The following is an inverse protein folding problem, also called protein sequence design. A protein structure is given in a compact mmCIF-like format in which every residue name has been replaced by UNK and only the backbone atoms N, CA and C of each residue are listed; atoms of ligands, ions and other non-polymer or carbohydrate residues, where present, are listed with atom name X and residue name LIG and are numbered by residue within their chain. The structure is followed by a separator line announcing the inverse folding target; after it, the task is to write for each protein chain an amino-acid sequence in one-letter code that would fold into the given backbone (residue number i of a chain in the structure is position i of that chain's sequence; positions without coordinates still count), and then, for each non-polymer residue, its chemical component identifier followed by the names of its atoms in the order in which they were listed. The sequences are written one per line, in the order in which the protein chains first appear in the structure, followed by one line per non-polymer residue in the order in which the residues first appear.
data_IF_651141344976
#
_entry.id   IF_651141344976
#
_cell.length_a   1.000
_cell.length_b   1.000
_cell.length_c   1.000
_cell.angle_alpha   90.00
_cell.angle_beta   90.00
_cell.angle_gamma   90.00
#
_symmetry.space_group_name_H-M   'P 1'
#
loop_
_entity.id
_entity.type
_entity.pdbx_description
1 polymer ?
#
# COMPACT_ATOMS: atom_id res chain seq x y z
N UNK A 1 -14.94 -34.22 -15.63
CA UNK A 1 -14.45 -32.97 -15.62
C UNK A 1 -14.25 -32.72 -13.80
N UNK A 2 -13.00 -33.02 -13.57
CA UNK A 2 -12.27 -32.65 -11.91
C UNK A 2 -12.57 -31.12 -11.86
N UNK A 3 -13.46 -30.73 -10.91
CA UNK A 3 -13.30 -29.19 -10.09
C UNK A 3 -12.01 -29.24 -9.71
N UNK A 4 -10.42 -28.82 -10.15
CA UNK A 4 -9.95 -28.25 -9.57
C UNK A 4 -9.41 -27.50 -8.03
N UNK A 5 -10.10 -28.01 -6.90
CA UNK A 5 -10.38 -27.27 -6.17
C UNK A 5 -9.03 -26.24 -5.69
N UNK A 6 -9.35 -24.71 -5.99
CA UNK A 6 -8.33 -24.50 -5.63
C UNK A 6 -8.12 -23.88 -4.76
N UNK A 7 -6.92 -24.41 -4.20
CA UNK A 7 -5.70 -23.78 -2.75
C UNK A 7 -6.55 -22.87 -2.06
N UNK A 8 -7.04 -22.98 -0.83
CA UNK A 8 -7.17 -21.13 -0.28
C UNK A 8 -5.97 -20.72 0.23
N UNK A 9 -5.72 -19.51 -0.17
CA UNK A 9 -4.75 -18.42 0.65
C UNK A 9 -3.93 -18.47 0.94
N UNK A 10 -2.79 -18.92 -0.30
CA UNK A 10 -1.38 -18.38 -0.09
C UNK A 10 -0.65 -17.32 -0.05
N UNK A 11 -0.69 -16.30 0.40
CA UNK A 11 0.09 -15.00 0.60
C UNK A 11 1.63 -15.43 0.50
N UNK A 12 2.02 -14.48 -0.19
CA UNK A 12 3.46 -14.49 -0.38
C UNK A 12 4.39 -14.42 1.13
N UNK A 13 5.39 -15.52 0.98
CA UNK A 13 6.11 -15.75 3.04
C UNK A 13 6.61 -14.11 3.50
N UNK A 14 6.52 -13.11 2.41
CA UNK A 14 7.43 -11.86 2.53
C UNK A 14 6.12 -10.81 2.96
N UNK A 15 4.85 -10.63 2.62
CA UNK A 15 3.61 -10.47 2.02
C UNK A 15 3.03 -10.91 4.17
N UNK A 16 3.22 -11.89 4.24
CA UNK A 16 2.26 -12.40 5.84
C UNK A 16 3.36 -12.03 6.71
N UNK A 17 4.70 -11.96 6.62
CA UNK A 17 5.57 -11.49 7.80
C UNK A 17 5.34 -9.96 8.26
N UNK A 18 5.45 -8.98 6.94
CA UNK A 18 5.04 -7.41 6.66
C UNK A 18 3.45 -7.39 7.52
N UNK A 19 2.61 -8.17 7.62
CA UNK A 19 1.55 -8.32 8.07
C UNK A 19 1.37 -8.28 9.29
N UNK A 20 1.77 -9.44 9.89
CA UNK A 20 2.28 -9.92 11.14
C UNK A 20 2.97 -8.71 11.99
N UNK A 21 4.27 -8.09 11.33
CA UNK A 21 4.95 -7.00 11.80
C UNK A 21 4.20 -6.12 12.11
N UNK A 22 3.13 -5.56 11.40
CA UNK A 22 2.57 -4.40 11.56
C UNK A 22 1.42 -4.76 12.18
N UNK A 23 0.92 -5.95 12.84
CA UNK A 23 -0.19 -5.72 13.57
C UNK A 23 0.95 -6.50 14.94
N UNK A 24 1.66 -6.47 15.33
CA UNK A 24 2.71 -6.77 16.59
C UNK A 24 2.86 -5.65 17.10
N UNK A 25 3.47 -4.20 16.02
CA UNK A 25 3.91 -3.15 16.57
C UNK A 25 3.02 -2.44 17.03
N UNK A 26 1.54 -2.07 15.97
CA UNK A 26 0.10 -1.74 16.73
C UNK A 26 -0.11 -2.44 18.33
N UNK A 27 0.14 -3.63 18.39
CA UNK A 27 0.02 -4.33 20.19
C UNK A 27 0.60 -3.72 21.06
N UNK A 28 2.14 -3.39 20.39
CA UNK A 28 2.58 -3.11 21.82
C UNK A 28 2.26 -1.24 21.29
N UNK A 29 2.04 -0.82 20.89
CA UNK A 29 1.94 0.61 20.96
C UNK A 29 0.66 0.92 21.87
N UNK A 30 -0.59 0.03 21.54
CA UNK A 30 -1.67 0.34 21.81
C UNK A 30 -1.57 0.01 23.33
N UNK A 31 -0.85 -1.55 23.89
CA UNK A 31 -0.55 -2.12 25.32
C UNK A 31 0.08 -0.62 25.91
N UNK A 32 1.22 -0.23 25.68
CA UNK A 32 1.80 0.72 26.14
C UNK A 32 1.02 1.91 26.63
N UNK A 33 0.24 2.81 25.77
CA UNK A 33 -0.86 3.45 26.18
C UNK A 33 -1.59 3.17 27.04
N UNK A 34 -1.82 1.82 26.82
CA UNK A 34 -3.43 1.38 28.12
C UNK A 34 -2.60 1.01 29.44
N UNK A 35 -1.28 1.08 29.45
CA UNK A 35 -0.43 1.07 31.13
C UNK A 35 -0.28 2.61 31.07
N UNK A 36 0.36 3.29 30.50
CA UNK A 36 0.75 4.85 30.76
C UNK A 36 -1.23 5.50 31.05
N UNK A 37 -2.06 4.91 30.50
CA UNK A 37 -3.53 5.85 31.08
C UNK A 37 -4.08 5.05 32.59
N UNK A 38 -3.42 4.00 32.41
CA UNK A 38 -3.52 2.98 33.63
C UNK A 38 -2.95 4.14 35.01
N UNK A 39 -1.56 4.29 34.78
CA UNK A 39 -1.01 4.56 35.33
C UNK A 39 -1.20 6.19 35.89
N UNK A 40 -1.33 7.03 34.94
CA UNK A 40 -2.08 8.07 35.60
C UNK A 40 -3.34 8.38 36.22
N UNK A 41 -4.07 7.03 36.20
CA UNK A 41 -5.65 6.56 36.80
C UNK A 41 -5.17 6.23 38.30
N UNK A 42 -3.76 6.46 38.88
CA UNK A 42 -3.14 5.61 40.36
C UNK A 42 -3.12 4.35 40.28
N UNK A 43 -2.92 3.54 38.97
CA UNK A 43 -2.51 2.01 39.07
C UNK A 43 -0.55 2.12 39.22
N UNK A 44 0.15 1.54 40.03
CA UNK A 44 0.99 1.83 40.00
C UNK A 44 1.80 0.30 38.74
N UNK A 45 0.89 0.43 37.29
CA UNK A 45 1.51 -0.45 36.39
C UNK A 45 2.54 -0.66 35.62
N UNK A 46 2.91 0.80 35.44
CA UNK A 46 4.12 0.94 34.44
C UNK A 46 5.59 1.18 35.85
N UNK A 47 5.43 1.40 36.89
CA UNK A 47 6.14 1.52 37.67
C UNK A 47 7.01 -0.12 37.74
N UNK A 48 5.58 -0.88 38.54
CA UNK A 48 5.72 -2.39 38.52
C UNK A 48 6.38 -2.81 37.65
N UNK A 49 6.65 -2.91 35.97
CA UNK A 49 7.07 -3.21 34.87
C UNK A 49 8.46 -2.68 35.29
N UNK A 50 8.89 -1.38 35.51
CA UNK A 50 10.28 -0.62 35.38
C UNK A 50 10.75 -0.90 36.66
N UNK A 51 10.75 -1.51 37.35
CA UNK A 51 11.31 -2.59 38.63
C UNK A 51 12.68 -2.99 38.14
N UNK A 52 12.61 -4.01 37.38
CA UNK A 52 14.04 -4.61 36.58
C UNK A 52 14.37 -4.00 35.60
N UNK A 53 15.97 -3.11 35.24
CA UNK A 53 16.87 -2.39 34.46
C UNK A 53 16.23 -3.32 33.38
N UNK A 54 16.92 -4.29 32.99
CA UNK A 54 16.50 -5.16 31.93
C UNK A 54 15.04 -5.43 31.19
N UNK A 55 14.46 -5.69 31.88
CA UNK A 55 13.21 -5.57 31.29
C UNK A 55 12.56 -4.14 30.77
N UNK A 56 12.85 -3.39 31.65
CA UNK A 56 12.77 -1.60 31.39
C UNK A 56 13.16 -1.22 30.11
N UNK A 57 14.47 -1.82 30.14
CA UNK A 57 15.14 -1.59 28.45
C UNK A 57 14.58 -1.93 27.19
N UNK A 58 14.35 -3.36 27.33
CA UNK A 58 13.19 -4.20 26.59
C UNK A 58 12.32 -3.63 25.63
N UNK A 59 11.46 -3.15 26.91
CA UNK A 59 10.28 -2.68 26.52
C UNK A 59 10.54 -1.38 26.12
N UNK A 60 11.60 -0.41 26.52
CA UNK A 60 11.37 0.66 25.66
C UNK A 60 11.76 0.54 24.48
N UNK A 61 12.43 -0.57 24.27
CA UNK A 61 13.49 -0.87 23.15
C UNK A 61 12.06 -1.41 22.23
N UNK A 62 11.25 -1.98 22.01
CA UNK A 62 10.18 -2.41 21.64
C UNK A 62 9.27 -1.43 21.16
N UNK A 63 9.11 -0.74 22.33
CA UNK A 63 8.14 0.89 22.36
C UNK A 63 8.75 1.76 20.91
N UNK A 64 10.11 1.63 20.98
CA UNK A 64 10.41 3.12 20.17
C UNK A 64 10.78 2.47 18.56
N UNK A 65 11.11 1.08 18.63
CA UNK A 65 11.01 0.29 17.77
C UNK A 65 9.70 0.27 16.80
N UNK A 66 8.59 -0.03 17.50
CA UNK A 66 7.01 0.20 17.54
C UNK A 66 6.82 1.31 16.81
N UNK A 67 7.14 2.55 17.52
CA UNK A 67 7.13 4.05 16.99
C UNK A 67 7.51 4.31 15.88
N UNK A 68 9.16 3.88 15.50
CA UNK A 68 9.91 4.10 14.02
C UNK A 68 9.30 3.21 12.83
N UNK A 69 8.76 2.16 13.29
CA UNK A 69 8.09 1.22 12.20
C UNK A 69 6.77 1.95 11.90
N UNK A 70 5.98 2.32 12.57
CA UNK A 70 4.65 2.96 12.32
C UNK A 70 5.02 4.73 11.50
N UNK A 71 5.83 5.29 12.14
CA UNK A 71 6.25 6.49 11.40
C UNK A 71 6.84 6.28 10.28
N UNK A 72 7.01 5.46 9.83
CA UNK A 72 7.34 5.25 8.47
C UNK A 72 6.94 4.22 7.22
N UNK A 73 5.83 3.01 8.50
CA UNK A 73 4.57 3.02 7.24
C UNK A 73 3.99 3.75 6.69
N UNK A 74 4.50 3.65 5.29
CA UNK A 74 3.71 4.83 4.51
C UNK A 74 2.26 4.08 4.29
N UNK A 75 1.71 2.90 4.50
CA UNK A 75 -0.20 2.65 4.87
C UNK A 75 -0.62 3.57 6.19
N UNK A 76 0.26 3.85 6.54
CA UNK A 76 0.01 4.58 7.93
C UNK A 76 -0.55 5.70 7.37
N UNK A 77 0.01 6.97 6.83
CA UNK A 77 -0.45 7.68 6.60
C UNK A 77 -1.19 7.35 5.41
N UNK A 78 -1.19 6.64 4.47
CA UNK A 78 -2.44 6.78 3.23
C UNK A 78 -2.94 5.59 3.05
N UNK A 79 -4.02 5.61 4.18
CA UNK A 79 -4.98 3.85 4.21
C UNK A 79 -4.96 3.69 2.80
N UNK A 80 -5.00 4.28 2.04
CA UNK A 80 -5.87 4.04 0.61
C UNK A 80 -4.81 3.44 -0.47
N UNK A 81 -3.21 3.51 0.16
CA UNK A 81 -2.23 2.68 -0.67
C UNK A 81 -2.71 1.34 0.33
N UNK A 82 -2.95 1.21 0.90
CA UNK A 82 -2.76 -0.21 1.76
C UNK A 82 -3.43 -1.47 1.32
N UNK A 83 -3.78 -2.75 1.92
CA UNK A 83 -4.88 -3.80 1.02
C UNK A 83 -6.00 -3.03 1.38
N UNK A 84 -6.98 -3.45 0.20
CA UNK A 84 -8.46 -3.19 -0.16
C UNK A 84 -8.97 -4.54 -0.12
N UNK A 85 -10.20 -5.19 -0.22
CA UNK A 85 -10.86 -6.43 -0.43
C UNK A 85 -11.70 -5.18 -1.36
N UNK A 86 -11.73 -6.06 -2.65
CA UNK A 86 -12.32 -5.48 -3.86
C UNK A 86 -12.84 -6.77 -4.45
N UNK A 87 -14.16 -6.80 -4.86
CA UNK A 87 -14.29 -8.10 -5.64
C UNK A 87 -14.27 -8.27 -7.43
N UNK A 88 -13.27 -8.48 -7.49
CA UNK A 88 -11.93 -8.63 -8.79
C UNK A 88 -13.26 -8.97 -9.78
N UNK A 89 -14.55 -9.52 -9.86
CA UNK A 89 -15.21 -9.47 -10.36
C UNK A 89 -16.37 -8.63 -11.25
N UNK A 90 -16.32 -7.61 -10.24
CA UNK A 90 -16.69 -6.13 -10.55
C UNK A 90 -15.77 -5.19 -11.11
N UNK A 91 -14.62 -5.61 -11.35
CA UNK A 91 -13.50 -5.27 -12.47
C UNK A 91 -14.18 -5.13 -13.71
N UNK A 92 -14.51 -3.84 -14.64
CA UNK A 92 -14.71 -4.51 -15.85
C UNK A 92 -13.18 -4.09 -17.06
N UNK A 93 -13.05 -4.31 -17.57
CA UNK A 93 -11.66 -3.84 -18.74
C UNK A 93 -12.41 -2.25 -19.31
N UNK A 94 -10.92 -1.21 -18.76
CA UNK A 94 -11.37 -0.20 -19.29
C UNK A 94 -9.69 0.56 -19.71
N UNK A 95 -9.63 1.32 -20.75
CA UNK A 95 -8.62 2.02 -20.75
C UNK A 95 -8.65 3.31 -21.11
N UNK A 96 -7.98 4.41 -20.15
CA UNK A 96 -8.21 5.67 -20.05
C UNK A 96 -8.21 6.48 -21.49
N UNK A 97 -8.74 7.41 -21.93
CA UNK A 97 -9.56 8.10 -23.06
C UNK A 97 -7.94 8.53 -23.60
N UNK A 98 -7.57 8.75 -25.00
CA UNK A 98 -6.14 9.29 -24.98
C UNK A 98 -5.05 8.68 -24.51
N UNK A 99 -4.95 7.73 -23.91
CA UNK A 99 -3.88 6.72 -23.73
C UNK A 99 -2.71 6.98 -24.99
N UNK A 100 -1.24 7.12 -24.20
CA UNK A 100 -0.54 7.56 -24.91
C UNK A 100 1.32 6.85 -24.53
N UNK A 101 0.99 6.42 -23.50
CA UNK A 101 2.23 5.44 -22.67
C UNK A 101 1.92 4.29 -22.64
N UNK A 102 2.41 3.17 -22.97
CA UNK A 102 2.59 2.04 -22.23
C UNK A 102 3.63 1.41 -21.39
N UNK A 103 2.88 0.34 -20.54
CA UNK A 103 4.29 -0.16 -19.57
C UNK A 103 3.76 -1.57 -19.80
N UNK A 104 4.49 -2.51 -19.69
CA UNK A 104 4.04 -4.06 -19.67
C UNK A 104 4.76 -4.34 -18.37
N UNK A 105 3.76 -5.38 -17.61
CA UNK A 105 4.22 -5.53 -16.38
C UNK A 105 3.71 -7.57 -16.04
N UNK A 106 4.61 -7.96 -15.56
CA UNK A 106 3.86 -9.45 -15.55
C UNK A 106 3.91 -9.38 -14.06
N UNK A 107 2.37 -11.00 -14.14
CA UNK A 107 1.54 -10.81 -13.04
C UNK A 107 0.96 -12.40 -13.33
N UNK A 108 0.06 -12.31 -12.43
CA UNK A 108 -0.47 -14.04 -12.73
C UNK A 108 -1.31 -14.16 -13.77
N UNK A 109 -1.08 -15.63 -14.48
CA UNK A 109 -1.78 -15.39 -16.15
C UNK A 109 -3.11 -15.21 -15.37
N UNK A 110 -3.81 -14.91 -16.54
CA UNK A 110 -5.27 -14.38 -16.36
C UNK A 110 -6.32 -13.70 -15.53
N UNK A 111 -5.18 -12.91 -14.76
CA UNK A 111 -5.69 -12.13 -13.90
C UNK A 111 -5.88 -10.76 -14.23
N UNK A 112 -7.37 -9.90 -13.30
CA UNK A 112 -7.36 -8.51 -13.69
C UNK A 112 -6.17 -7.92 -13.05
N UNK A 113 -5.89 -6.87 -13.70
CA UNK A 113 -4.65 -5.79 -13.25
C UNK A 113 -5.67 -4.46 -13.40
N UNK A 114 -5.95 -4.02 -11.80
CA UNK A 114 -5.97 -2.28 -11.84
C UNK A 114 -4.73 -1.30 -12.02
N UNK A 115 -4.97 -0.23 -12.63
CA UNK A 115 -3.32 0.40 -12.41
C UNK A 115 -4.24 2.07 -12.87
N UNK A 116 -3.58 3.13 -12.34
CA UNK A 116 -3.66 4.68 -12.49
C UNK A 116 -2.16 5.70 -12.14
N UNK A 117 -2.71 6.17 -13.00
CA UNK A 117 -1.18 7.41 -13.01
C UNK A 117 -1.52 8.53 -12.53
N UNK A 118 -0.59 9.57 -12.20
CA UNK A 118 -0.79 11.07 -12.25
C UNK A 118 -1.68 11.13 -14.05
N UNK A 119 -2.62 12.43 -13.63
CA UNK A 119 -2.41 13.26 -15.00
C UNK A 119 -1.70 13.44 -15.92
N UNK A 120 -1.47 13.80 -17.05
CA UNK A 120 -0.52 15.06 -17.74
C UNK A 120 -0.68 15.87 -17.09
N UNK A 121 0.40 16.96 -16.82
CA UNK A 121 0.01 18.64 -16.91
C UNK A 121 0.42 19.23 -17.89
N UNK A 122 -0.11 20.22 -17.48
CA UNK A 122 0.01 21.08 -19.15
C UNK A 122 1.11 22.16 -18.84
N UNK A 123 1.47 22.00 -17.97
CA UNK A 123 2.92 22.23 -17.77
C UNK A 123 4.25 21.44 -17.60
N UNK A 124 4.71 20.75 -18.58
CA UNK A 124 5.45 19.70 -18.76
C UNK A 124 7.04 20.06 -17.64
N UNK A 125 7.33 20.68 -17.25
CA UNK A 125 8.47 21.37 -16.41
C UNK A 125 8.21 21.39 -15.08
N UNK A 126 6.88 21.55 -14.88
CA UNK A 126 6.50 22.14 -13.49
C UNK A 126 5.91 20.44 -12.38
N UNK A 127 6.50 20.57 -11.22
CA UNK A 127 5.51 19.28 -10.88
C UNK A 127 4.40 19.67 -10.45
N UNK A 128 3.48 18.96 -10.30
CA UNK A 128 2.25 19.72 -9.34
C UNK A 128 2.27 19.01 -7.94
N UNK A 129 1.60 20.47 -7.51
CA UNK A 129 2.06 20.83 -5.91
C UNK A 129 1.83 20.06 -5.46
N UNK A 130 0.89 18.46 -5.32
CA UNK A 130 0.04 17.95 -4.45
C UNK A 130 -0.22 16.70 -4.91
N UNK A 131 -0.21 15.54 -4.14
CA UNK A 131 -1.14 14.16 -4.81
C UNK A 131 -2.72 14.39 -5.39
N UNK A 132 -3.37 15.37 -4.53
CA UNK A 132 -4.81 15.32 -4.90
C UNK A 132 -5.45 16.11 -6.22
N UNK A 133 -4.54 16.78 -6.66
CA UNK A 133 -4.28 17.62 -8.05
C UNK A 133 -3.70 17.03 -9.09
N UNK A 134 -2.72 15.98 -8.71
CA UNK A 134 -2.24 14.78 -9.88
C UNK A 134 -2.84 14.21 -10.01
N UNK A 135 -4.01 13.49 -9.59
CA UNK A 135 -5.02 12.70 -9.47
C UNK A 135 -6.10 12.93 -9.97
N UNK A 136 -6.58 14.41 -9.56
CA UNK A 136 -7.77 14.89 -9.65
C UNK A 136 -8.57 13.58 -9.43
N UNK A 137 -9.91 13.49 -10.76
CA UNK A 137 -10.86 12.70 -10.70
C UNK A 137 -10.38 10.82 -10.81
N UNK A 138 -8.97 10.37 -10.99
CA UNK A 138 -8.67 9.35 -11.37
C UNK A 138 -9.03 8.76 -12.98
N UNK A 139 -9.13 9.72 -13.68
CA UNK A 139 -10.02 9.17 -14.87
C UNK A 139 -8.32 8.80 -15.89
N UNK A 140 -7.02 8.81 -15.01
CA UNK A 140 -6.07 7.99 -16.00
C UNK A 140 -5.57 7.25 -15.30
N UNK A 141 -6.51 6.23 -15.35
CA UNK A 141 -7.02 4.81 -14.78
C UNK A 141 -7.23 3.48 -15.75
N UNK A 142 -6.90 2.80 -15.61
CA UNK A 142 -7.76 1.45 -16.63
C UNK A 142 -7.88 0.80 -15.36
N UNK A 143 -8.20 -0.57 -16.34
CA UNK A 143 -8.24 -2.13 -15.96
C UNK A 143 -8.42 -3.14 -16.77
N UNK A 144 -7.20 -4.08 -17.04
CA UNK A 144 -6.51 -4.63 -18.08
C UNK A 144 -6.41 -6.14 -17.61
N UNK A 145 -6.86 -7.07 -18.27
CA UNK A 145 -6.29 -8.26 -18.30
C UNK A 145 -5.25 -8.93 -18.58
N UNK A 146 -4.64 -9.78 -17.86
CA UNK A 146 -3.57 -10.11 -18.41
C UNK A 146 -3.34 -11.94 -19.28
N UNK A 147 -3.05 -11.74 -20.16
CA UNK A 147 -2.85 -13.00 -21.28
C UNK A 147 -2.39 -14.70 -19.93
N UNK A 148 -2.19 -15.36 -20.99
CA UNK A 148 -2.30 -16.77 -20.86
C UNK A 148 -0.48 -16.72 -20.25
N UNK A 149 0.49 -15.85 -20.45
CA UNK A 149 2.01 -15.44 -20.37
C UNK A 149 1.73 -15.16 -18.55
N UNK A 150 1.13 -14.77 -18.53
CA UNK A 150 0.66 -13.11 -17.24
C UNK A 150 1.28 -11.62 -17.48
N UNK A 151 1.59 -11.67 -18.90
CA UNK A 151 2.33 -10.07 -19.11
C UNK A 151 0.34 -9.83 -19.61
N UNK A 152 0.46 -8.24 -18.99
CA UNK A 152 -0.28 -7.22 -18.81
C UNK A 152 0.22 -5.81 -19.78
N UNK A 153 -0.60 -5.56 -20.46
CA UNK A 153 0.20 -4.33 -20.83
C UNK A 153 -0.62 -2.87 -20.30
N UNK A 154 -0.03 -2.41 -19.72
CA UNK A 154 -0.68 -1.00 -19.13
C UNK A 154 -0.82 0.10 -20.18
N UNK A 155 -1.95 0.78 -20.20
CA UNK A 155 -1.82 1.83 -21.26
C UNK A 155 -3.20 3.01 -20.50
N UNK A 156 -2.04 4.49 -20.44
CA UNK A 156 -2.24 5.47 -19.72
C UNK A 156 -1.46 6.94 -20.76
N UNK A 157 -2.38 7.61 -19.83
CA UNK A 157 -1.62 8.92 -20.74
C UNK A 157 -0.45 9.54 -19.60
N UNK A 158 0.55 10.14 -20.62
CA UNK A 158 1.46 9.94 -20.07
C UNK A 158 1.56 11.04 -18.46
N UNK A 159 2.18 10.36 -17.36
CA UNK A 159 1.79 10.81 -16.03
C UNK A 159 3.24 12.11 -15.70
N UNK A 160 2.59 13.42 -14.73
CA UNK A 160 3.29 14.12 -14.54
C UNK A 160 3.90 13.81 -13.02
N UNK A 161 4.99 14.44 -12.96
CA UNK A 161 6.14 14.25 -11.49
C UNK A 161 4.70 15.01 -10.84
N UNK A 162 4.97 15.09 -9.18
CA UNK A 162 4.12 15.56 -8.42
C UNK A 162 4.65 15.78 -7.09
N UNK A 163 4.73 16.53 -6.39
CA UNK A 163 5.21 17.35 -4.87
C UNK A 163 4.63 16.54 -3.97
N UNK A 164 4.98 15.83 -2.86
CA UNK A 164 4.30 15.41 -1.29
C UNK A 164 4.90 15.85 -0.52
N UNK A 165 4.22 15.57 1.32
CA UNK A 165 4.62 15.78 2.29
C UNK A 165 5.29 17.23 2.26
N UNK A 166 5.43 17.46 3.60
CA UNK A 166 5.79 18.53 4.26
C UNK A 166 7.15 19.61 3.65
N UNK A 167 8.14 18.63 2.90
CA UNK A 167 8.95 19.07 2.27
C UNK A 167 8.79 19.35 1.12
N UNK A 168 8.14 19.29 0.32
CA UNK A 168 7.71 18.84 -0.97
C UNK A 168 8.29 18.39 -1.79
N UNK A 169 8.62 17.02 -1.29
CA UNK A 169 9.46 15.98 -2.14
C UNK A 169 8.52 15.77 -3.45
N UNK A 170 9.72 16.40 -4.64
CA UNK A 170 8.89 15.39 -5.93
C UNK A 170 9.46 14.38 -6.32
N UNK A 171 8.09 13.22 -6.38
CA UNK A 171 8.25 12.18 -6.73
C UNK A 171 8.25 12.40 -8.73
N UNK A 172 8.84 11.67 -9.02
CA UNK A 172 9.04 10.64 -10.93
C UNK A 172 7.72 10.10 -11.18
N UNK A 173 7.62 10.84 -12.53
CA UNK A 173 6.47 10.39 -13.29
C UNK A 173 6.57 8.20 -12.81
N UNK A 174 5.45 8.16 -13.01
CA UNK A 174 5.05 6.74 -12.40
C UNK A 174 3.69 6.32 -12.65
N UNK A 175 3.61 4.77 -12.56
CA UNK A 175 1.72 4.19 -12.59
C UNK A 175 2.08 3.12 -11.15
N UNK A 176 0.93 3.34 -10.85
CA UNK A 176 1.02 2.49 -9.96
C UNK A 176 0.11 1.19 -10.53
N UNK A 177 -0.15 0.23 -10.09
CA UNK A 177 -0.65 -1.34 -10.31
C UNK A 177 -1.39 -1.99 -9.35
N UNK A 178 -2.11 -3.23 -9.30
CA UNK A 178 -2.80 -3.91 -8.38
C UNK A 178 -2.72 -5.39 -9.24
N UNK A 179 -2.67 -6.23 -8.76
CA UNK A 179 -3.54 -7.47 -9.60
C UNK A 179 -4.51 -8.28 -8.54
N UNK A 180 -5.19 -8.61 -9.23
CA UNK A 180 -6.49 -9.31 -8.60
C UNK A 180 -5.72 -10.96 -8.22
N UNK A 181 -5.84 -11.02 -7.08
CA UNK A 181 -5.36 -12.19 -6.27
C UNK A 181 -6.74 -13.27 -5.94
N UNK A 182 -6.17 -14.91 -6.26
CA UNK A 182 -7.42 -15.90 -5.60
C UNK A 182 -8.13 -15.16 -4.08
N UNK A 183 -9.44 -15.15 -4.22
CA UNK A 183 -10.33 -14.68 -3.67
C UNK A 183 -10.73 -13.68 -3.74
N UNK A 184 -10.67 -12.64 -4.68
CA UNK A 184 -11.44 -11.80 -4.80
C UNK A 184 -10.59 -10.39 -4.00
N UNK A 185 -9.54 -10.84 -4.03
CA UNK A 185 -8.40 -9.45 -3.16
C UNK A 185 -7.37 -8.72 -4.04
N UNK A 186 -7.32 -7.37 -4.07
CA UNK A 186 -6.05 -6.60 -4.43
C UNK A 186 -5.08 -6.98 -4.02
N UNK A 187 -3.99 -7.30 -4.54
CA UNK A 187 -2.21 -6.85 -4.47
C UNK A 187 -2.34 -5.89 -3.59
N UNK A 188 -1.13 -5.82 -2.44
CA UNK A 188 -0.16 -4.42 -2.38
C UNK A 188 -0.11 -3.62 -3.75
N UNK A 189 -0.29 -2.67 -3.68
CA UNK A 189 0.41 -1.40 -4.56
C UNK A 189 1.87 -1.77 -5.16
N UNK A 190 1.64 -2.24 -6.50
CA UNK A 190 3.30 -1.83 -7.42
C UNK A 190 3.55 -0.44 -8.14
N UNK A 191 4.24 -0.04 -8.14
CA UNK A 191 5.02 1.23 -8.50
C UNK A 191 6.25 1.03 -9.52
N UNK A 192 5.73 1.64 -10.74
CA UNK A 192 6.87 1.27 -12.06
C UNK A 192 7.03 2.96 -12.50
N UNK A 193 8.54 3.18 -12.04
CA UNK A 193 8.95 4.46 -12.42
C UNK A 193 9.05 4.86 -13.80
N UNK A 194 8.73 5.85 -14.63
CA UNK A 194 9.69 5.92 -15.69
C UNK A 194 10.60 7.19 -16.34
#
# INVERSE_FOLDING_TARGET
MEQEQSKPWSYSKPETFAMYLRFIARIVLMSSALLFAAQLGGYNSVTFLMKNKIISFIIILLVVASLLYNMFDRNFYLPFLGWAVYPCGALAEKVPRNADTTVTVQVKPNVNVIYWASEPSSQEDQPINNPWDAYANYDNSGVIRADASGKAVLHFRSPSSYQVGLMNKTLKRHVHYRECRNGGMLSAIKTIFL
#
